data_IF_640395608366
#
_entry.id   IF_640395608366
#
_cell.length_a   1.000
_cell.length_b   1.000
_cell.length_c   1.000
_cell.angle_alpha   90.00
_cell.angle_beta   90.00
_cell.angle_gamma   90.00
#
_symmetry.space_group_name_H-M   'P 1'
#
loop_
_entity.id
_entity.type
_entity.pdbx_description
1 polymer ?
#
# COMPACT_ATOMS: atom_id res chain seq x y z
N UNK A 1 -9.43 -49.00 18.93
CA UNK A 1 -9.41 -49.11 17.55
C UNK A 1 -8.35 -48.27 17.05
N UNK A 2 -6.81 -48.97 16.80
CA UNK A 2 -5.93 -48.18 16.21
C UNK A 2 -5.78 -48.02 15.08
N UNK A 3 -5.75 -47.01 13.83
CA UNK A 3 -5.37 -46.88 12.74
C UNK A 3 -3.59 -46.39 12.42
N UNK A 4 -2.99 -46.84 12.12
CA UNK A 4 -1.40 -46.50 11.89
C UNK A 4 -1.86 -46.12 10.18
N UNK A 5 -1.58 -45.21 9.94
CA UNK A 5 -1.03 -44.84 8.43
C UNK A 5 0.59 -44.46 8.21
N UNK A 6 1.02 -45.30 7.59
CA UNK A 6 1.97 -45.53 7.38
C UNK A 6 2.47 -44.81 5.74
N UNK A 7 2.85 -43.35 5.81
CA UNK A 7 3.49 -42.45 4.67
C UNK A 7 4.38 -43.24 3.96
N UNK A 8 4.65 -43.57 2.98
CA UNK A 8 6.18 -44.36 2.16
C UNK A 8 6.72 -42.64 1.74
N UNK A 9 7.96 -42.21 1.39
CA UNK A 9 8.11 -41.23 0.82
C UNK A 9 8.78 -41.85 -0.47
N UNK A 10 9.03 -41.05 -1.73
CA UNK A 10 9.45 -41.41 -2.54
C UNK A 10 10.71 -40.37 -3.01
N UNK A 11 11.48 -40.94 -3.04
CA UNK A 11 13.04 -40.04 -3.63
C UNK A 11 13.17 -40.39 -5.31
N UNK A 12 12.95 -38.30 -5.81
CA UNK A 12 13.34 -39.09 -6.71
C UNK A 12 14.77 -37.80 -6.72
N UNK A 13 15.20 -38.70 -7.26
CA UNK A 13 16.58 -38.27 -8.38
C UNK A 13 16.66 -37.49 -9.37
N UNK A 14 16.92 -36.17 -9.25
CA UNK A 14 17.49 -35.46 -10.78
C UNK A 14 18.39 -35.23 -10.96
N UNK A 15 19.06 -36.02 -12.57
CA UNK A 15 20.34 -35.88 -12.88
C UNK A 15 20.62 -34.24 -13.54
N UNK A 16 21.72 -33.73 -13.01
CA UNK A 16 21.92 -32.71 -13.76
C UNK A 16 23.12 -32.71 -15.12
N UNK A 17 22.35 -32.14 -16.09
CA UNK A 17 23.48 -32.69 -16.96
C UNK A 17 24.60 -31.37 -17.27
N UNK A 18 25.66 -31.38 -17.64
CA UNK A 18 25.96 -30.38 -18.04
C UNK A 18 26.69 -29.84 -19.27
N UNK A 19 26.26 -28.67 -19.71
CA UNK A 19 26.88 -28.77 -21.29
C UNK A 19 28.03 -27.65 -21.03
N UNK A 20 29.02 -27.67 -22.22
CA UNK A 20 29.84 -27.47 -22.32
C UNK A 20 29.92 -26.02 -22.94
N UNK A 21 31.23 -24.82 -22.51
CA UNK A 21 31.37 -23.08 -22.45
C UNK A 21 32.37 -23.65 -24.17
N UNK A 22 31.65 -23.02 -24.74
CA UNK A 22 32.66 -22.09 -26.04
C UNK A 22 32.69 -20.69 -25.90
N UNK A 23 34.11 -20.66 -25.75
CA UNK A 23 35.26 -19.17 -25.34
C UNK A 23 34.63 -18.63 -26.99
N UNK A 24 34.23 -17.59 -26.69
CA UNK A 24 35.06 -16.91 -28.63
C UNK A 24 35.26 -15.29 -28.09
N UNK A 25 36.61 -14.77 -28.69
CA UNK A 25 37.80 -14.36 -28.47
C UNK A 25 36.85 -12.23 -28.77
N UNK A 26 36.74 -11.57 -27.88
CA UNK A 26 37.20 -10.03 -28.31
C UNK A 26 36.74 -9.17 -29.46
N UNK A 27 36.46 -8.11 -29.46
CA UNK A 27 36.99 -6.80 -29.47
C UNK A 27 35.66 -5.86 -29.61
N UNK A 28 36.24 -4.63 -29.46
CA UNK A 28 36.13 -3.19 -29.71
C UNK A 28 34.74 -2.31 -28.95
N UNK A 29 35.24 -1.95 -28.10
CA UNK A 29 34.67 -1.07 -27.62
C UNK A 29 33.80 0.06 -28.50
N UNK A 30 32.59 1.05 -28.12
CA UNK A 30 32.04 2.03 -28.17
C UNK A 30 31.83 2.64 -26.69
N UNK A 31 32.50 3.64 -26.60
CA UNK A 31 32.69 4.38 -25.38
C UNK A 31 30.59 5.44 -25.60
N UNK A 32 30.13 4.96 -24.72
CA UNK A 32 28.45 5.60 -25.27
C UNK A 32 28.11 6.13 -23.78
N UNK A 33 28.41 7.82 -23.89
CA UNK A 33 28.28 8.25 -22.79
C UNK A 33 26.66 8.65 -22.69
N UNK A 34 26.19 7.37 -21.53
CA UNK A 34 24.34 7.41 -21.03
C UNK A 34 24.79 8.73 -20.12
N UNK A 35 23.89 10.19 -21.22
CA UNK A 35 22.98 11.06 -20.18
C UNK A 35 22.17 10.33 -19.90
N UNK A 36 22.18 10.37 -18.79
CA UNK A 36 20.84 9.83 -17.29
C UNK A 36 20.17 11.22 -17.74
N UNK A 37 18.96 11.18 -17.92
CA UNK A 37 17.74 12.19 -18.34
C UNK A 37 17.10 11.64 -16.54
N UNK A 38 17.12 12.13 -15.99
CA UNK A 38 16.12 12.40 -15.05
C UNK A 38 14.59 12.98 -15.23
N UNK A 39 13.52 11.99 -15.69
CA UNK A 39 12.68 12.52 -15.69
C UNK A 39 11.90 12.72 -13.99
N UNK A 40 11.38 14.24 -14.56
CA UNK A 40 11.16 14.69 -13.62
C UNK A 40 9.54 14.29 -13.76
N UNK A 41 8.59 14.02 -12.43
CA UNK A 41 7.32 13.71 -13.04
C UNK A 41 6.48 15.20 -13.25
N UNK A 42 6.36 15.07 -14.72
CA UNK A 42 5.39 16.35 -15.23
C UNK A 42 3.70 15.88 -14.43
N UNK A 43 3.45 16.75 -13.69
CA UNK A 43 2.62 17.23 -12.77
C UNK A 43 1.54 17.39 -13.55
N UNK A 44 0.82 16.48 -14.48
CA UNK A 44 -0.55 17.15 -15.48
C UNK A 44 -1.82 17.30 -14.64
N UNK A 45 -1.77 18.46 -14.10
CA UNK A 45 -2.99 19.14 -14.32
C UNK A 45 -4.26 18.84 -14.73
N UNK A 46 -4.73 17.76 -14.87
CA UNK A 46 -6.02 17.10 -15.35
C UNK A 46 -6.99 17.61 -14.44
N UNK A 47 -8.24 18.01 -15.23
CA UNK A 47 -9.62 18.55 -14.41
C UNK A 47 -9.55 17.03 -14.65
N UNK A 48 -9.85 16.07 -13.51
CA UNK A 48 -9.91 14.90 -13.16
C UNK A 48 -10.25 14.75 -11.40
N UNK A 49 -10.98 13.59 -11.48
CA UNK A 49 -11.65 13.34 -10.17
C UNK A 49 -10.55 13.07 -9.02
N UNK A 50 -10.54 13.61 -8.31
CA UNK A 50 -9.20 13.39 -7.38
C UNK A 50 -9.13 11.57 -6.92
N UNK A 51 -7.98 12.00 -6.07
CA UNK A 51 -7.21 10.29 -5.64
C UNK A 51 -6.51 10.39 -4.61
N UNK A 52 -6.46 9.07 -4.10
CA UNK A 52 -5.00 8.82 -2.78
C UNK A 52 -3.90 8.39 -3.55
N UNK A 53 -2.88 9.44 -3.03
CA UNK A 53 -1.66 8.10 -3.12
C UNK A 53 -0.96 7.65 -1.89
N UNK A 54 -0.42 7.13 -1.73
CA UNK A 54 0.04 6.12 -0.52
C UNK A 54 1.70 6.24 -0.80
N UNK A 55 2.30 6.74 0.17
CA UNK A 55 3.66 6.62 -0.02
C UNK A 55 4.64 5.79 1.32
N UNK A 56 5.22 4.73 0.79
CA UNK A 56 5.98 4.18 1.91
C UNK A 56 7.33 4.91 2.57
N UNK A 57 7.60 5.62 3.11
CA UNK A 57 9.15 5.61 3.95
C UNK A 57 9.49 5.22 4.61
N UNK A 58 8.85 4.13 5.21
CA UNK A 58 9.13 3.34 6.09
C UNK A 58 10.51 2.07 5.78
N UNK A 59 11.08 1.42 6.82
CA UNK A 59 12.37 0.54 6.43
C UNK A 59 11.79 -0.90 6.31
N UNK A 60 10.51 -0.92 5.71
CA UNK A 60 9.95 -2.08 5.47
C UNK A 60 9.20 -1.99 4.68
N UNK A 61 8.80 -3.51 4.05
CA UNK A 61 7.98 -3.19 2.67
C UNK A 61 5.87 -3.04 3.10
N UNK A 62 5.41 -2.73 2.17
CA UNK A 62 3.84 -2.78 2.69
C UNK A 62 3.10 -3.60 1.15
N UNK A 63 2.50 -4.34 2.34
CA UNK A 63 1.40 -4.56 1.34
C UNK A 63 0.20 -4.13 1.53
N UNK A 64 -0.47 -3.93 0.28
CA UNK A 64 -1.61 -3.44 0.27
C UNK A 64 -3.24 -4.15 -0.54
N UNK A 65 -4.06 -3.74 -0.35
CA UNK A 65 -5.45 -4.66 -1.13
C UNK A 65 -6.46 -3.26 -0.80
N UNK A 66 -7.03 -2.92 -2.04
CA UNK A 66 -8.48 -2.59 -1.81
C UNK A 66 -9.81 -3.38 -1.65
N UNK A 67 -10.43 -3.19 -0.61
CA UNK A 67 -11.20 -3.76 -0.29
C UNK A 67 -12.56 -2.96 -0.46
N UNK A 68 -13.79 -3.49 -1.29
CA UNK A 68 -15.11 -2.66 -1.45
C UNK A 68 -15.84 -4.23 -1.25
N UNK A 69 -16.75 -4.93 -1.97
CA UNK A 69 -17.78 -5.76 -2.32
C UNK A 69 -16.84 -7.06 -2.07
N UNK A 70 -15.18 -6.89 -3.04
CA UNK A 70 -14.45 -8.14 -2.75
C UNK A 70 -13.13 -7.75 -2.49
N UNK A 71 -12.34 -8.63 -1.80
CA UNK A 71 -11.14 -7.79 -1.78
C UNK A 71 -9.98 -7.80 -3.54
N UNK A 72 -9.25 -6.35 -3.55
CA UNK A 72 -8.79 -6.70 -4.60
C UNK A 72 -7.24 -7.71 -4.57
N UNK A 73 -6.57 -7.50 -5.67
CA UNK A 73 -5.11 -8.42 -5.86
C UNK A 73 -4.50 -7.42 -4.72
N UNK A 74 -3.76 -8.04 -4.05
CA UNK A 74 -2.30 -7.49 -3.32
C UNK A 74 -1.01 -6.63 -4.38
N UNK A 75 -1.17 -5.43 -3.57
CA UNK A 75 -0.15 -4.57 -4.36
C UNK A 75 0.71 -4.39 -3.05
N UNK A 76 2.36 -4.27 -3.69
CA UNK A 76 3.74 -4.47 -3.02
C UNK A 76 3.97 -2.95 -2.72
N UNK A 77 4.81 -1.94 -1.83
CA UNK A 77 5.00 -1.32 -1.89
C UNK A 77 6.61 -1.10 -1.45
N UNK A 78 7.36 -1.16 -2.12
CA UNK A 78 8.86 -1.16 -1.65
C UNK A 78 9.17 -0.26 -0.19
N UNK A 79 10.25 -1.09 0.43
CA UNK A 79 10.77 0.29 1.35
C UNK A 79 11.05 1.47 0.60
N UNK A 80 11.23 2.77 1.83
CA UNK A 80 11.93 3.49 1.13
C UNK A 80 11.85 4.54 0.20
N UNK A 81 10.18 5.05 -0.17
CA UNK A 81 9.80 5.76 -1.49
C UNK A 81 9.19 4.65 -2.47
N UNK A 82 8.33 3.32 -1.78
CA UNK A 82 7.71 2.76 -2.84
C UNK A 82 6.22 3.36 -2.88
N UNK A 83 5.46 3.46 -3.84
CA UNK A 83 3.82 4.46 -4.12
C UNK A 83 2.94 3.44 -4.55
N UNK A 84 1.98 3.85 -4.11
CA UNK A 84 0.44 3.30 -5.08
C UNK A 84 -0.49 4.48 -5.07
N UNK A 85 -0.90 4.52 -6.49
CA UNK A 85 -2.25 5.42 -6.80
C UNK A 85 -3.32 4.93 -6.93
N UNK A 86 -4.78 5.39 -6.23
CA UNK A 86 -5.99 5.29 -6.91
C UNK A 86 -7.01 6.58 -7.01
N UNK A 87 -7.76 6.21 -8.19
CA UNK A 87 -8.87 7.36 -8.22
C UNK A 87 -10.22 7.26 -7.19
N UNK A 88 -10.77 8.17 -7.13
CA UNK A 88 -11.79 7.75 -5.87
C UNK A 88 -12.43 6.71 -7.03
N UNK A 89 -13.52 6.19 -6.22
CA UNK A 89 -14.03 4.79 -6.87
C UNK A 89 -15.28 4.42 -6.15
N UNK A 90 -16.49 4.17 -6.77
CA UNK A 90 -17.86 4.01 -6.11
C UNK A 90 -17.71 2.67 -5.76
N UNK A 91 -18.51 2.66 -4.39
CA UNK A 91 -18.97 0.49 -4.02
C UNK A 91 -20.30 0.51 -4.89
N UNK A 92 -20.56 -0.42 -5.80
CA UNK A 92 -21.45 -0.71 -6.48
C UNK A 92 -22.82 -1.37 -5.70
N UNK A 93 -22.29 -1.91 -4.38
CA UNK A 93 -22.96 -2.36 -3.54
C UNK A 93 -23.23 -1.25 -2.41
N UNK A 94 -23.05 -0.21 -2.64
CA UNK A 94 -22.92 0.76 -1.54
C UNK A 94 -22.44 0.94 -0.23
N UNK A 95 -21.64 1.79 0.11
CA UNK A 95 -20.77 1.29 1.09
C UNK A 95 -19.09 2.06 1.14
N UNK A 96 -18.44 2.06 2.10
CA UNK A 96 -17.35 2.17 1.68
C UNK A 96 -16.46 1.15 1.04
N UNK A 97 -14.89 2.00 0.83
CA UNK A 97 -14.22 1.12 0.18
C UNK A 97 -12.45 1.30 1.20
N UNK A 98 -12.39 0.52 1.08
CA UNK A 98 -11.25 0.69 2.52
C UNK A 98 -9.58 0.08 1.51
N UNK A 99 -8.96 0.93 1.91
CA UNK A 99 -7.40 0.24 1.54
C UNK A 99 -6.62 -0.09 2.65
N UNK A 100 -6.61 -1.43 3.02
CA UNK A 100 -6.06 -2.13 4.00
C UNK A 100 -4.41 -2.22 3.47
N UNK A 101 -3.47 -1.85 4.71
CA UNK A 101 -1.55 -2.05 4.87
C UNK A 101 -1.32 -2.90 5.44
N UNK A 102 -0.59 -3.75 5.46
CA UNK A 102 0.23 -4.99 6.29
C UNK A 102 1.87 -4.64 5.81
N UNK A 103 2.66 -4.55 6.83
CA UNK A 103 3.95 -5.38 7.05
C UNK A 103 4.12 -6.57 6.44
N UNK A 104 3.26 -7.14 6.35
CA UNK A 104 3.14 -8.95 5.93
C UNK A 104 2.29 -9.14 5.07
N UNK A 105 2.63 -10.02 4.24
CA UNK A 105 1.76 -10.73 3.38
C UNK A 105 0.18 -11.10 3.98
N UNK A 106 -0.62 -11.06 4.97
CA UNK A 106 -1.69 -11.10 5.45
C UNK A 106 -2.50 -9.89 6.12
N UNK A 107 -3.49 -10.27 6.49
CA UNK A 107 -4.07 -9.00 6.88
C UNK A 107 -4.80 -8.96 8.33
N UNK A 108 -3.76 -9.92 9.10
CA UNK A 108 -4.06 -10.16 10.56
C UNK A 108 -4.21 -8.89 11.05
N UNK A 109 -3.21 -7.96 10.97
CA UNK A 109 -2.84 -7.14 11.29
C UNK A 109 -2.85 -5.61 10.43
N UNK A 110 -3.71 -4.28 10.17
CA UNK A 110 -3.51 -3.55 9.01
C UNK A 110 -4.09 -2.19 9.78
N UNK A 111 -2.94 -1.25 9.27
CA UNK A 111 -3.79 0.38 8.70
C UNK A 111 -4.57 -0.30 7.90
N UNK A 112 -6.02 1.09 7.89
CA UNK A 112 -6.58 1.04 6.55
C UNK A 112 -6.88 2.58 6.47
N UNK A 113 -6.68 3.03 5.09
CA UNK A 113 -7.30 4.51 4.87
C UNK A 113 -9.02 4.09 4.06
N UNK A 114 -9.51 4.19 4.65
CA UNK A 114 -11.50 4.46 4.49
C UNK A 114 -12.45 5.40 3.59
N UNK A 115 -12.41 5.16 2.51
CA UNK A 115 -13.22 6.54 2.06
C UNK A 115 -14.64 6.14 1.06
N UNK A 116 -15.58 6.50 1.23
CA UNK A 116 -17.19 6.88 0.22
C UNK A 116 -17.10 7.94 -0.21
N UNK A 117 -16.99 7.69 -1.37
CA UNK A 117 -17.45 8.78 -2.69
C UNK A 117 -18.98 9.07 -2.70
N UNK A 118 -19.88 10.01 -2.25
CA UNK A 118 -21.30 10.60 -2.13
C UNK A 118 -21.25 11.66 -3.19
N UNK A 119 -21.88 11.80 -4.00
CA UNK A 119 -21.79 12.80 -5.34
C UNK A 119 -20.50 13.48 -5.50
N UNK A 120 -20.44 14.97 -5.23
CA UNK A 120 -19.34 15.94 -5.14
C UNK A 120 -18.50 15.44 -3.56
N UNK A 121 -18.81 15.11 -2.70
CA UNK A 121 -18.34 14.86 -1.25
C UNK A 121 -17.46 13.59 -1.08
N UNK A 122 -16.34 13.26 -0.61
CA UNK A 122 -15.32 12.48 -0.11
C UNK A 122 -15.71 11.95 1.00
N UNK A 123 -15.92 11.39 1.46
CA UNK A 123 -15.96 10.83 3.24
C UNK A 123 -14.34 10.13 3.27
N UNK A 124 -13.97 10.46 4.18
CA UNK A 124 -12.81 9.53 4.52
C UNK A 124 -11.88 9.55 6.21
N UNK A 125 -11.40 8.60 6.09
CA UNK A 125 -10.93 8.57 7.71
C UNK A 125 -9.92 7.07 7.72
N UNK A 126 -9.07 7.03 9.00
CA UNK A 126 -7.60 6.06 9.13
C UNK A 126 -8.58 5.24 10.45
N UNK A 127 -8.38 4.24 9.87
CA UNK A 127 -8.22 3.30 10.63
C UNK A 127 -7.54 2.34 11.39
N UNK A 128 -7.12 2.62 13.07
CA UNK A 128 -6.30 1.58 13.12
C UNK A 128 -7.14 0.12 14.53
N UNK A 129 -8.51 0.10 14.03
CA UNK A 129 -8.96 -0.89 14.47
C UNK A 129 -8.28 -2.21 14.78
N UNK A 130 -7.88 -2.73 13.54
CA UNK A 130 -7.27 -4.06 13.56
C UNK A 130 -5.68 -3.88 13.53
N UNK A 131 -5.09 -2.88 13.89
CA UNK A 131 -3.69 -2.42 13.87
C UNK A 131 -3.78 -2.64 15.06
N UNK A 132 -2.15 -3.72 15.52
CA UNK A 132 -1.14 -3.99 16.47
C UNK A 132 -0.85 -3.05 16.73
N UNK A 133 -0.89 -2.53 18.53
CA UNK A 133 -0.35 -1.66 19.34
C UNK A 133 1.42 -1.15 19.22
N UNK A 134 2.22 -2.62 18.38
CA UNK A 134 3.68 -2.78 17.95
C UNK A 134 3.85 -3.17 16.81
N UNK A 135 2.95 -2.20 16.28
CA UNK A 135 3.05 -2.74 14.43
C UNK A 135 4.02 -1.17 13.69
N UNK A 136 4.80 -1.71 12.70
CA UNK A 136 5.91 -0.69 12.21
C UNK A 136 4.84 0.32 11.92
N UNK A 137 3.97 0.41 12.01
CA UNK A 137 2.95 1.87 11.14
C UNK A 137 2.97 2.68 12.48
N UNK A 138 2.57 2.29 13.79
CA UNK A 138 2.78 2.78 15.01
C UNK A 138 3.78 3.31 15.38
N UNK A 139 4.86 2.44 14.81
CA UNK A 139 6.54 2.56 15.62
C UNK A 139 6.71 3.76 14.68
N UNK A 140 6.76 4.14 13.22
CA UNK A 140 7.07 5.05 12.48
C UNK A 140 5.96 5.90 12.58
N UNK A 141 5.12 6.04 12.61
CA UNK A 141 4.04 7.08 12.24
C UNK A 141 3.47 7.30 10.98
N UNK A 142 1.90 7.68 10.99
CA UNK A 142 1.59 8.09 9.29
C UNK A 142 1.04 9.29 9.64
N UNK A 143 0.38 9.72 8.37
CA UNK A 143 -0.21 11.61 8.04
C UNK A 143 -1.14 11.27 6.51
N UNK A 144 -1.92 11.66 6.74
CA UNK A 144 -2.82 12.13 5.50
C UNK A 144 -2.83 13.35 5.08
N UNK A 145 -2.28 14.18 3.98
CA UNK A 145 -1.81 15.48 3.48
C UNK A 145 -3.15 15.42 2.61
N UNK A 146 -4.13 16.20 2.35
CA UNK A 146 -4.75 16.67 1.58
C UNK A 146 -4.03 17.68 0.05
N UNK A 147 -4.67 18.24 -0.96
CA UNK A 147 -3.96 19.01 -1.97
C UNK A 147 -4.46 20.39 -2.27
N UNK A 148 -6.07 20.40 -0.95
CA UNK A 148 -6.80 21.74 -0.75
C UNK A 148 -6.55 22.01 0.78
N UNK A 149 -6.00 23.12 1.37
CA UNK A 149 -5.80 23.58 2.43
C UNK A 149 -7.04 23.62 3.50
N UNK A 150 -7.97 23.90 2.26
CA UNK A 150 -9.48 23.97 3.00
C UNK A 150 -10.16 22.50 3.33
N UNK A 151 -9.46 21.88 3.51
CA UNK A 151 -9.78 20.09 3.64
C UNK A 151 -8.85 19.74 4.92
N UNK A 152 -9.34 18.77 5.91
CA UNK A 152 -9.09 18.26 6.80
C UNK A 152 -7.69 17.26 6.62
N UNK A 153 -6.49 17.39 7.24
CA UNK A 153 -5.47 16.50 7.47
C UNK A 153 -5.53 15.39 8.54
N UNK A 154 -5.03 14.54 8.96
CA UNK A 154 -4.71 13.64 10.02
C UNK A 154 -3.42 12.94 10.24
N UNK A 155 -2.55 12.79 11.35
CA UNK A 155 -1.66 13.11 11.61
C UNK A 155 -1.69 12.35 13.04
N UNK A 156 -0.95 10.47 12.90
CA UNK A 156 -0.52 10.06 13.64
C UNK A 156 1.06 9.77 14.11
N UNK A 157 1.53 10.65 15.56
CA UNK A 157 3.35 10.33 15.59
C UNK A 157 3.78 9.03 15.82
N UNK A 158 4.91 8.97 15.49
CA UNK A 158 5.70 7.76 15.63
C UNK A 158 5.33 7.44 17.18
N UNK A 159 5.07 6.51 17.37
CA UNK A 159 5.40 5.57 19.07
C UNK A 159 3.56 5.95 19.50
N UNK A 160 2.66 6.40 18.76
CA UNK A 160 1.19 6.84 19.07
C UNK A 160 0.67 5.66 19.08
N UNK A 161 0.28 4.36 19.32
CA UNK A 161 -0.74 3.27 19.69
C UNK A 161 -1.86 3.89 19.68
N UNK A 162 -2.52 5.14 20.11
CA UNK A 162 -3.94 5.62 20.30
C UNK A 162 -4.49 7.12 20.08
N UNK A 163 -3.82 7.01 18.61
CA UNK A 163 -3.80 8.11 18.20
C UNK A 163 -5.20 8.71 17.81
N UNK A 164 -5.91 9.68 17.87
CA UNK A 164 -6.92 10.73 17.94
C UNK A 164 -7.57 11.01 16.61
N UNK A 165 -6.80 10.80 15.38
CA UNK A 165 -6.44 10.79 13.82
C UNK A 165 -7.20 9.65 13.53
N UNK A 166 -7.32 8.82 14.15
CA UNK A 166 -6.88 7.35 13.42
C UNK A 166 -8.66 6.26 14.37
N UNK A 167 -9.64 6.11 14.31
CA UNK A 167 -10.20 5.11 14.70
C UNK A 167 -9.86 4.09 15.32
N UNK A 168 -10.37 3.94 16.71
CA UNK A 168 -9.42 2.48 17.81
C UNK A 168 -9.88 1.81 17.93
N UNK A 169 -11.36 1.85 17.86
CA UNK A 169 -13.13 1.44 17.79
C UNK A 169 -14.00 2.20 17.06
N UNK A 170 -14.89 0.59 17.11
CA UNK A 170 -16.04 0.49 15.67
C UNK A 170 -17.21 1.46 15.90
N UNK A 171 -16.85 2.16 16.72
CA UNK A 171 -18.35 3.09 17.38
C UNK A 171 -17.63 4.50 17.28
N UNK A 172 -16.41 4.42 16.79
CA UNK A 172 -15.77 5.97 16.51
C UNK A 172 -16.25 6.66 15.40
N UNK A 173 -16.65 7.90 15.46
CA UNK A 173 -17.35 8.81 14.22
C UNK A 173 -16.72 10.01 13.64
N UNK A 174 -15.20 10.21 13.65
CA UNK A 174 -14.27 10.99 13.29
C UNK A 174 -14.13 11.22 12.01
N UNK A 175 -15.16 10.94 11.11
CA UNK A 175 -15.07 11.06 9.79
C UNK A 175 -14.77 12.53 9.06
N UNK A 176 -13.62 12.64 8.61
CA UNK A 176 -13.35 13.73 7.47
C UNK A 176 -14.35 13.71 6.26
N UNK A 177 -14.04 15.15 5.51
CA UNK A 177 -15.31 15.03 4.48
C UNK A 177 -14.48 16.27 3.46
N UNK A 178 -14.32 16.12 2.56
CA UNK A 178 -13.73 17.01 1.24
C UNK A 178 -14.36 17.14 -0.21
N UNK A 179 -14.18 18.08 -0.97
CA UNK A 179 -14.70 17.92 -2.40
C UNK A 179 -14.00 16.47 -3.21
N UNK A 180 -14.88 15.80 -3.90
CA UNK A 180 -13.97 15.02 -4.51
C UNK A 180 -12.86 15.30 -5.11
N UNK A 181 -12.99 16.35 -5.81
CA UNK A 181 -11.73 16.73 -6.57
C UNK A 181 -10.56 16.75 -5.75
N UNK A 182 -10.07 17.21 -4.43
CA UNK A 182 -8.96 16.65 -3.52
C UNK A 182 -8.62 15.83 -3.76
N UNK A 183 -7.19 15.49 -3.89
CA UNK A 183 -6.01 14.35 -4.02
C UNK A 183 -5.21 14.55 -2.54
N UNK A 184 -5.48 13.01 -1.62
CA UNK A 184 -4.97 12.96 -0.45
C UNK A 184 -3.41 12.09 -0.82
N UNK A 185 -2.75 12.79 0.14
CA UNK A 185 -1.45 11.47 -0.04
C UNK A 185 -0.88 11.00 1.57
N UNK A 186 -1.43 9.75 1.58
CA UNK A 186 -1.43 9.11 2.91
C UNK A 186 0.36 8.58 2.94
N UNK A 187 1.24 9.37 4.11
CA UNK A 187 2.57 9.02 4.03
C UNK A 187 2.26 8.08 5.05
N UNK A 188 3.63 7.20 5.28
CA UNK A 188 4.05 5.74 5.87
C UNK A 188 5.64 5.81 6.35
N UNK A 189 5.54 6.21 7.70
CA UNK A 189 6.88 6.86 8.12
C UNK A 189 7.27 8.06 8.53
#
# INVERSE_FOLDING_TARGET
MMFSNTFVATLLAATAAAMPHQARDASATPSSTSTSSSASPSSTSGSGSGSVQIVNNMGSTVYLWTTSATSGNMQTLTSGGGTYSENWATNSNGGGISIKMSTSENQDSVLQFEYTQDGSTLYWDLSSINLDSDSEFVKSGFSVTPSDSSCSAASCAAGDSNCADSYQHPDDTNTNSCSTSAQYTLTLG
#
